data_IF_068984219779
#
_entry.id   IF_068984219779
#
_cell.length_a   1.000
_cell.length_b   1.000
_cell.length_c   1.000
_cell.angle_alpha   90.00
_cell.angle_beta   90.00
_cell.angle_gamma   90.00
#
_symmetry.space_group_name_H-M   'P 1'
#
loop_
_entity.id
_entity.type
_entity.pdbx_description
1 polymer ?
#
# COMPACT_ATOMS: atom_id res chain seq x y z
N UNK A 1 62.33 -28.34 27.64
CA UNK A 1 60.82 -28.64 27.28
C UNK A 1 60.19 -27.25 27.37
N UNK A 2 60.01 -26.63 25.88
CA UNK A 2 59.63 -24.91 25.51
C UNK A 2 58.31 -25.53 24.81
N UNK A 3 57.26 -24.92 25.09
CA UNK A 3 56.10 -24.98 24.56
C UNK A 3 55.78 -23.63 23.20
N UNK A 4 55.52 -24.08 22.22
CA UNK A 4 55.38 -23.35 21.02
C UNK A 4 54.15 -22.71 21.24
N UNK A 5 53.54 -21.27 21.52
CA UNK A 5 52.39 -21.02 21.48
C UNK A 5 52.00 -20.51 19.72
N UNK A 6 51.21 -21.30 18.95
CA UNK A 6 50.55 -21.01 17.97
C UNK A 6 49.94 -19.85 18.14
N UNK A 7 50.10 -18.83 17.56
CA UNK A 7 48.43 -17.52 17.48
C UNK A 7 48.06 -18.19 16.39
N UNK A 8 46.64 -18.57 16.66
CA UNK A 8 45.76 -18.36 15.51
C UNK A 8 44.80 -17.01 15.34
N UNK A 9 45.16 -16.23 13.91
CA UNK A 9 44.54 -15.73 13.75
C UNK A 9 42.45 -16.00 13.38
N UNK A 10 42.42 -15.23 14.22
CA UNK A 10 40.91 -15.40 13.66
C UNK A 10 40.20 -14.18 13.12
N UNK A 11 40.20 -14.42 11.56
CA UNK A 11 39.83 -13.26 10.75
C UNK A 11 38.10 -12.89 10.93
N UNK A 12 37.44 -12.01 11.56
CA UNK A 12 36.38 -11.03 12.32
C UNK A 12 35.86 -10.71 10.70
N UNK A 13 34.79 -11.73 10.73
CA UNK A 13 33.85 -11.66 9.67
C UNK A 13 33.17 -10.27 9.76
N UNK A 14 33.14 -9.21 9.22
CA UNK A 14 32.57 -8.27 8.93
C UNK A 14 30.86 -8.73 9.11
N UNK A 15 29.90 -9.09 10.44
CA UNK A 15 28.72 -8.77 9.95
C UNK A 15 28.03 -7.96 9.49
N UNK A 16 28.49 -7.34 8.08
CA UNK A 16 27.86 -6.02 7.87
C UNK A 16 25.64 -6.42 7.73
N UNK A 17 25.18 -5.97 9.02
CA UNK A 17 24.25 -5.61 9.21
C UNK A 17 23.86 -4.64 8.27
N UNK A 18 23.04 -5.39 7.16
CA UNK A 18 22.40 -4.40 6.32
C UNK A 18 21.18 -3.52 7.17
N UNK A 19 21.13 -2.50 7.32
CA UNK A 19 20.42 -1.47 7.90
C UNK A 19 19.37 -1.49 7.35
N UNK A 20 17.95 -1.63 7.56
CA UNK A 20 16.98 -1.22 6.35
C UNK A 20 17.17 0.19 6.38
N UNK A 21 17.31 0.67 5.49
CA UNK A 21 17.40 2.45 5.33
C UNK A 21 15.97 2.70 5.13
N UNK A 22 15.15 2.87 6.40
CA UNK A 22 14.07 3.08 6.47
C UNK A 22 13.75 4.72 6.20
N UNK A 23 13.30 4.94 5.02
CA UNK A 23 13.61 6.49 4.48
C UNK A 23 12.72 7.41 5.35
N UNK A 24 13.89 8.38 5.90
CA UNK A 24 13.53 9.21 6.93
C UNK A 24 13.75 10.53 6.58
N UNK A 25 12.20 10.89 7.32
CA UNK A 25 12.53 12.73 7.40
C UNK A 25 13.68 13.18 8.10
N UNK A 26 14.65 13.72 7.82
CA UNK A 26 15.55 14.42 8.28
C UNK A 26 15.02 15.59 9.19
N UNK A 27 15.75 15.79 10.60
CA UNK A 27 15.36 16.82 11.43
C UNK A 27 16.57 17.31 12.45
N UNK A 28 16.34 18.46 12.94
CA UNK A 28 17.35 18.90 13.78
C UNK A 28 18.32 17.26 14.83
N UNK A 29 17.07 16.75 15.21
CA UNK A 29 17.82 15.61 15.90
C UNK A 29 17.95 14.08 15.39
N UNK A 30 18.40 14.39 13.85
CA UNK A 30 18.62 13.08 13.37
C UNK A 30 17.36 12.53 12.97
N UNK A 31 17.33 11.25 12.01
CA UNK A 31 16.10 10.33 11.14
C UNK A 31 15.08 10.19 12.18
N UNK A 32 14.09 10.83 11.71
CA UNK A 32 12.45 10.93 12.10
C UNK A 32 12.00 9.47 11.52
N UNK A 33 11.71 8.25 11.59
CA UNK A 33 11.22 6.99 11.63
C UNK A 33 9.25 7.57 11.64
N UNK A 34 8.87 7.82 10.68
CA UNK A 34 7.49 8.78 10.04
C UNK A 34 5.97 7.27 10.53
N UNK A 35 6.81 6.21 10.42
CA UNK A 35 5.86 5.15 10.37
C UNK A 35 5.35 5.03 11.81
N UNK A 36 6.13 5.75 12.75
CA UNK A 36 6.00 4.97 14.12
C UNK A 36 5.93 6.38 15.15
N UNK A 37 4.26 6.03 15.47
CA UNK A 37 3.93 7.41 15.87
C UNK A 37 2.17 7.02 16.81
N UNK A 38 1.38 7.89 16.55
CA UNK A 38 -0.15 7.57 16.98
C UNK A 38 -1.39 8.53 16.37
N UNK A 39 -2.14 8.09 16.07
CA UNK A 39 -3.31 8.96 15.38
C UNK A 39 -3.70 9.95 17.24
N UNK A 40 -3.73 11.15 16.29
CA UNK A 40 -4.46 13.09 17.23
C UNK A 40 -5.50 12.95 16.80
N UNK A 41 -6.66 13.48 17.59
CA UNK A 41 -7.64 13.86 17.21
C UNK A 41 -7.34 15.54 16.36
N UNK A 42 -7.84 15.91 15.24
CA UNK A 42 -7.62 17.22 14.58
C UNK A 42 -8.73 17.86 14.16
N UNK A 43 -9.03 19.07 14.78
CA UNK A 43 -10.14 19.68 14.15
C UNK A 43 -10.73 20.20 12.58
N UNK A 44 -9.24 20.50 12.04
CA UNK A 44 -8.73 20.62 10.85
C UNK A 44 -8.94 20.10 9.69
N UNK A 45 -8.78 18.49 10.18
CA UNK A 45 -9.22 17.04 9.07
C UNK A 45 -10.44 17.24 9.09
N UNK A 46 -11.43 16.74 7.93
CA UNK A 46 -10.55 16.35 6.38
C UNK A 46 -9.62 17.21 5.92
N UNK A 47 -8.47 16.85 5.16
CA UNK A 47 -8.28 17.73 4.37
C UNK A 47 -8.52 18.30 3.09
N UNK A 48 -9.84 18.07 2.71
CA UNK A 48 -10.58 18.46 1.65
C UNK A 48 -11.91 18.17 1.91
N UNK A 49 -12.87 18.37 0.96
CA UNK A 49 -14.26 18.00 0.76
C UNK A 49 -14.74 16.93 0.08
N UNK A 50 -14.63 15.99 0.36
CA UNK A 50 -15.04 14.47 -0.40
C UNK A 50 -16.31 14.50 -1.40
N UNK A 51 -17.04 15.09 -0.97
CA UNK A 51 -18.48 15.65 -0.95
C UNK A 51 -17.74 15.52 -3.28
N UNK A 52 -17.01 16.94 -2.92
CA UNK A 52 -16.85 16.98 -4.31
C UNK A 52 -16.06 16.18 -5.41
N UNK A 53 -15.36 15.22 -5.06
CA UNK A 53 -14.14 14.60 -5.41
C UNK A 53 -15.15 13.20 -6.31
N UNK A 54 -15.12 13.17 -7.68
CA UNK A 54 -16.34 12.67 -9.23
C UNK A 54 -15.26 11.21 -8.72
N UNK A 55 -14.27 10.68 -8.24
CA UNK A 55 -13.33 9.94 -8.25
C UNK A 55 -14.12 8.71 -7.46
N UNK A 56 -14.49 8.99 -6.56
CA UNK A 56 -14.86 7.80 -5.17
C UNK A 56 -15.82 6.55 -5.72
N UNK A 57 -15.62 5.68 -6.29
CA UNK A 57 -15.54 4.62 -6.07
C UNK A 57 -17.13 4.46 -5.04
N UNK A 58 -18.50 4.30 -5.39
CA UNK A 58 -19.58 3.32 -4.46
C UNK A 58 -19.51 2.73 -3.08
N UNK A 59 -18.33 1.87 -3.61
CA UNK A 59 -17.78 0.77 -2.28
C UNK A 59 -16.83 1.83 -1.05
N UNK A 60 -16.70 2.98 -1.61
CA UNK A 60 -15.73 3.66 -0.70
C UNK A 60 -16.06 5.38 -0.18
N UNK A 61 -17.51 5.21 -0.79
CA UNK A 61 -18.06 7.03 -0.39
C UNK A 61 -19.00 6.77 0.48
N UNK A 62 -18.63 6.59 1.76
CA UNK A 62 -19.06 6.18 3.27
C UNK A 62 -19.96 7.63 3.12
N UNK A 63 -19.78 8.83 3.39
CA UNK A 63 -20.35 10.06 3.13
C UNK A 63 -21.57 9.91 2.30
N UNK A 64 -21.53 9.62 1.34
CA UNK A 64 -22.72 9.79 0.52
C UNK A 64 -23.91 8.49 0.70
N UNK A 65 -23.09 7.36 1.13
CA UNK A 65 -23.87 6.15 1.65
C UNK A 65 -24.59 6.18 3.26
N UNK A 66 -24.50 7.32 3.75
CA UNK A 66 -25.35 7.20 4.61
C UNK A 66 -24.89 7.16 6.30
N UNK A 67 -23.23 6.96 6.22
CA UNK A 67 -22.87 7.08 7.50
C UNK A 67 -22.86 8.41 8.32
N UNK A 68 -23.35 8.02 9.21
CA UNK A 68 -24.08 9.05 10.38
C UNK A 68 -22.46 9.44 11.36
N UNK A 69 -21.42 8.74 11.60
CA UNK A 69 -20.76 9.51 12.23
C UNK A 69 -19.44 10.33 11.26
N UNK A 70 -18.99 11.30 11.71
CA UNK A 70 -17.88 12.00 10.87
C UNK A 70 -16.66 11.95 12.00
N UNK A 71 -16.35 11.30 12.74
CA UNK A 71 -15.23 11.64 14.09
C UNK A 71 -14.14 10.92 13.29
N UNK A 72 -14.34 9.58 12.43
CA UNK A 72 -13.16 9.06 11.66
C UNK A 72 -12.79 9.95 10.99
N UNK A 73 -13.22 11.05 10.36
CA UNK A 73 -12.37 11.82 9.16
C UNK A 73 -11.47 13.16 10.15
N UNK A 74 -11.83 13.34 11.51
CA UNK A 74 -11.07 14.13 12.27
C UNK A 74 -9.69 13.52 12.77
N UNK A 75 -9.30 12.50 12.55
CA UNK A 75 -8.03 11.61 12.77
C UNK A 75 -6.20 11.87 12.27
N UNK A 76 -5.75 12.84 12.78
CA UNK A 76 -4.19 12.24 11.53
C UNK A 76 -2.96 11.90 11.88
N UNK A 77 -2.31 11.43 11.74
CA UNK A 77 -1.08 10.49 12.26
C UNK A 77 -0.08 11.45 12.58
N UNK A 78 0.56 11.64 13.91
CA UNK A 78 1.33 12.35 14.53
C UNK A 78 3.09 11.11 15.02
N UNK A 79 3.76 11.33 14.16
CA UNK A 79 5.08 10.81 13.76
C UNK A 79 5.60 11.02 15.37
N UNK A 80 5.94 9.93 16.48
CA UNK A 80 6.42 10.26 17.57
C UNK A 80 7.60 11.28 17.34
N UNK A 81 8.40 11.68 16.46
CA UNK A 81 9.97 12.48 16.67
C UNK A 81 9.80 13.55 15.74
N UNK A 82 8.58 13.60 14.66
CA UNK A 82 8.65 14.54 14.13
C UNK A 82 7.37 15.11 13.64
N UNK A 83 7.31 16.30 12.89
CA UNK A 83 5.78 16.47 12.02
C UNK A 83 6.00 16.08 10.55
N UNK A 84 4.95 15.18 9.96
CA UNK A 84 4.23 15.08 8.35
C UNK A 84 4.18 16.91 7.77
N UNK A 85 4.86 17.03 6.71
CA UNK A 85 4.39 18.03 6.06
C UNK A 85 3.04 18.32 5.25
N UNK A 86 2.64 19.56 5.59
CA UNK A 86 1.16 19.36 5.36
C UNK A 86 0.81 18.75 3.28
N UNK A 87 -0.25 18.23 3.24
CA UNK A 87 -0.07 18.06 1.92
C UNK A 87 -0.30 19.10 1.32
N UNK A 88 0.43 19.62 -0.04
CA UNK A 88 0.15 20.29 -1.01
C UNK A 88 0.12 19.93 -2.25
N UNK A 89 -1.10 19.76 -3.10
CA UNK A 89 -1.53 18.69 -4.13
C UNK A 89 -0.67 19.52 -5.47
N UNK A 90 -0.69 21.14 -5.17
CA UNK A 90 0.18 21.72 -6.63
C UNK A 90 1.55 21.65 -5.95
N UNK A 91 2.37 21.78 -5.31
CA UNK A 91 3.54 21.75 -5.30
C UNK A 91 4.10 20.10 -5.36
N UNK A 92 3.19 18.97 -5.04
CA UNK A 92 3.42 17.92 -5.72
C UNK A 92 3.20 17.51 -7.15
N UNK A 93 2.65 18.33 -7.61
CA UNK A 93 2.00 18.46 -9.27
C UNK A 93 3.34 19.08 -10.07
N UNK A 94 3.54 19.89 -9.49
CA UNK A 94 4.81 20.50 -10.10
C UNK A 94 5.60 20.04 -9.88
N UNK A 95 6.24 19.46 -8.93
CA UNK A 95 7.44 17.89 -8.58
C UNK A 95 7.72 17.47 -9.94
N UNK A 96 6.12 16.84 -10.22
CA UNK A 96 6.24 15.55 -11.06
C UNK A 96 5.75 15.89 -12.43
N UNK A 97 5.85 17.37 -12.72
CA UNK A 97 5.61 17.76 -14.05
C UNK A 97 6.28 17.05 -14.91
N UNK A 98 5.22 16.28 -16.16
CA UNK A 98 5.60 15.33 -17.49
C UNK A 98 5.94 13.95 -16.65
N UNK A 99 5.86 13.39 -15.55
CA UNK A 99 5.54 12.12 -14.90
C UNK A 99 4.38 11.52 -14.81
N UNK A 100 4.82 10.18 -15.15
CA UNK A 100 3.52 9.28 -14.76
C UNK A 100 4.06 8.46 -13.23
N UNK A 101 2.83 8.58 -12.54
CA UNK A 101 2.66 7.44 -11.50
C UNK A 101 1.73 6.25 -11.59
N UNK A 102 2.00 5.13 -11.61
CA UNK A 102 0.98 3.98 -11.50
C UNK A 102 1.12 3.50 -10.01
N UNK A 103 -0.36 3.13 -9.63
CA UNK A 103 -0.74 2.26 -8.59
C UNK A 103 -1.13 0.71 -9.27
N UNK A 104 -0.44 -0.03 -8.81
CA UNK A 104 -0.32 -1.73 -9.46
C UNK A 104 -0.56 -2.62 -7.90
N UNK A 105 -1.71 -3.12 -8.16
CA UNK A 105 -2.57 -3.95 -7.07
C UNK A 105 -3.66 -4.53 -7.38
N UNK A 106 -4.34 -4.84 -5.94
CA UNK A 106 -5.44 -5.23 -5.57
C UNK A 106 -6.77 -3.83 -5.62
N UNK A 107 -7.67 -4.31 -4.59
CA UNK A 107 -8.97 -3.08 -4.37
C UNK A 107 -8.34 -2.31 -3.36
N UNK A 108 -6.99 -2.44 -2.78
CA UNK A 108 -6.49 -1.50 -1.91
C UNK A 108 -5.91 -0.48 -2.91
N UNK A 109 -5.38 -0.76 -3.47
CA UNK A 109 -4.59 -0.04 -4.28
C UNK A 109 -5.82 1.25 -5.20
N UNK A 110 -6.84 0.90 -5.77
CA UNK A 110 -7.81 1.10 -6.64
C UNK A 110 -8.41 2.19 -5.09
N UNK A 111 -8.08 1.80 -4.01
CA UNK A 111 -8.96 2.52 -2.83
C UNK A 111 -7.56 3.84 -2.65
N UNK A 112 -6.24 3.54 -2.21
CA UNK A 112 -5.28 5.14 -2.44
C UNK A 112 -5.33 5.53 -3.55
N UNK A 113 -5.63 4.74 -4.82
CA UNK A 113 -5.68 5.61 -6.24
C UNK A 113 -6.46 7.36 -6.05
N UNK A 114 -7.72 6.65 -5.61
CA UNK A 114 -8.77 7.48 -5.59
C UNK A 114 -8.65 8.63 -4.36
N UNK A 115 -8.05 8.05 -3.33
CA UNK A 115 -7.94 9.35 -2.15
C UNK A 115 -7.01 10.29 -3.02
N UNK A 116 -5.98 9.46 -3.46
CA UNK A 116 -5.20 10.86 -4.25
C UNK A 116 -5.75 11.40 -4.98
N UNK A 117 -5.95 10.89 -5.97
CA UNK A 117 -7.23 11.29 -6.82
C UNK A 117 -7.74 13.21 -6.26
N UNK A 118 -8.63 12.67 -5.24
CA UNK A 118 -9.70 13.16 -4.85
C UNK A 118 -8.77 14.51 -3.89
N UNK A 119 -7.48 14.17 -3.28
CA UNK A 119 -6.51 15.05 -3.09
C UNK A 119 -6.17 15.83 -3.61
N UNK A 120 -5.80 15.51 -4.89
CA UNK A 120 -5.00 16.13 -6.00
C UNK A 120 -6.26 17.62 -6.96
N UNK A 121 -7.00 16.67 -6.84
CA UNK A 121 -8.70 17.41 -7.42
C UNK A 121 -9.00 18.50 -6.82
N UNK A 122 -8.75 18.09 -5.34
CA UNK A 122 -8.87 19.67 -4.22
C UNK A 122 -8.33 20.80 -4.23
N UNK A 123 -7.08 20.27 -4.70
CA UNK A 123 -5.95 21.08 -4.53
C UNK A 123 -5.35 22.14 -5.59
N UNK A 124 -6.26 21.96 -7.03
CA UNK A 124 -6.33 22.71 -8.06
C UNK A 124 -7.36 23.17 -9.08
N UNK A 125 -7.42 24.56 -9.37
CA UNK A 125 -8.77 24.25 -9.69
C UNK A 125 -9.65 24.15 -11.17
N UNK A 126 -10.80 24.40 -10.96
CA UNK A 126 -11.68 23.51 -12.02
C UNK A 126 -11.13 23.65 -13.40
N UNK A 127 -10.26 24.84 -13.87
CA UNK A 127 -9.90 24.90 -15.14
C UNK A 127 -8.46 24.06 -15.42
N UNK A 128 -8.05 23.63 -14.33
CA UNK A 128 -6.92 22.67 -14.44
C UNK A 128 -6.86 21.69 -15.65
N UNK A 129 -7.82 21.12 -16.42
CA UNK A 129 -8.23 20.49 -17.48
C UNK A 129 -8.05 19.10 -16.86
N UNK A 130 -9.08 18.22 -16.37
CA UNK A 130 -8.39 17.29 -16.05
C UNK A 130 -9.55 15.98 -17.02
N UNK A 131 -8.83 15.23 -17.42
CA UNK A 131 -9.00 13.80 -18.30
C UNK A 131 -8.68 12.31 -17.29
N UNK A 132 -9.99 11.79 -17.68
CA UNK A 132 -9.85 10.43 -17.55
C UNK A 132 -9.53 9.68 -19.14
N UNK A 133 -9.15 8.32 -19.17
CA UNK A 133 -9.18 7.26 -19.67
C UNK A 133 -8.98 6.04 -19.44
N UNK A 134 -9.52 4.60 -20.10
CA UNK A 134 -8.83 3.42 -19.94
C UNK A 134 -8.34 3.78 -21.01
N UNK A 135 -7.29 2.69 -21.08
CA UNK A 135 -6.71 2.11 -21.70
C UNK A 135 -6.16 0.16 -21.75
N UNK A 136 -5.85 -0.34 -23.10
CA UNK A 136 -5.63 -1.61 -22.73
C UNK A 136 -6.57 -2.68 -21.60
N UNK A 137 -8.17 -2.47 -22.61
CA UNK A 137 -9.37 -3.07 -22.54
C UNK A 137 -9.90 -3.43 -21.00
N UNK A 138 -9.60 -1.66 -20.34
CA UNK A 138 -10.22 -1.66 -18.93
C UNK A 138 -8.91 -2.27 -18.01
N UNK A 139 -7.99 -2.18 -18.69
CA UNK A 139 -6.83 -3.04 -17.21
C UNK A 139 -5.70 -1.80 -16.38
N UNK A 140 -5.82 -0.48 -17.21
CA UNK A 140 -5.16 0.29 -17.20
C UNK A 140 -6.40 1.84 -16.88
N UNK A 141 -6.44 2.39 -15.70
CA UNK A 141 -7.15 3.89 -15.89
C UNK A 141 -6.32 4.76 -15.21
N UNK A 142 -6.14 6.05 -16.19
CA UNK A 142 -5.33 7.21 -15.93
C UNK A 142 -6.26 8.25 -16.15
N UNK A 143 -5.87 9.02 -14.82
CA UNK A 143 -6.30 10.79 -14.83
C UNK A 143 -5.48 11.47 -14.64
N UNK A 144 -5.41 12.52 -15.92
CA UNK A 144 -4.03 13.15 -16.65
C UNK A 144 -4.08 14.73 -16.02
N UNK A 145 -3.81 15.32 -15.33
CA UNK A 145 -3.76 16.69 -14.55
C UNK A 145 -3.03 17.48 -16.06
N UNK A 146 -3.52 17.78 -17.58
CA UNK A 146 -3.25 18.37 -18.48
C UNK A 146 -2.33 19.32 -18.17
N UNK A 147 -2.67 20.40 -17.23
CA UNK A 147 -1.76 21.84 -16.57
C UNK A 147 -0.50 21.09 -16.57
N UNK A 148 -0.12 20.21 -15.67
CA UNK A 148 0.76 19.47 -15.20
C UNK A 148 1.64 18.33 -15.92
N UNK A 149 0.80 18.49 -17.35
CA UNK A 149 1.19 17.29 -17.73
C UNK A 149 1.76 15.69 -16.87
N UNK A 150 0.53 15.35 -15.45
CA UNK A 150 1.11 14.36 -14.57
C UNK A 150 -0.49 13.48 -14.86
N UNK A 151 0.21 12.15 -15.09
CA UNK A 151 -0.32 10.94 -15.35
C UNK A 151 -0.63 10.68 -13.89
N UNK A 152 -1.91 9.82 -13.21
CA UNK A 152 -1.95 9.16 -11.72
C UNK A 152 -2.70 8.08 -12.49
N UNK A 153 -2.07 6.88 -12.86
CA UNK A 153 -2.46 5.68 -13.48
C UNK A 153 -3.11 4.56 -11.84
N UNK A 154 -3.76 3.78 -12.87
CA UNK A 154 -3.76 2.07 -11.87
C UNK A 154 -3.88 1.36 -12.67
N UNK A 155 -3.14 -0.08 -12.55
CA UNK A 155 -2.90 -0.82 -12.79
C UNK A 155 -3.56 -2.18 -12.44
N UNK A 156 -5.06 -2.88 -12.17
CA UNK A 156 -5.25 -3.97 -11.61
C UNK A 156 -4.63 -5.65 -12.00
N UNK A 157 -4.09 -5.56 -10.80
CA UNK A 157 -2.98 -6.81 -10.58
C UNK A 157 -3.35 -7.41 -9.06
N UNK A 158 -3.96 -8.32 -8.91
CA UNK A 158 -4.44 -9.21 -7.66
C UNK A 158 -3.45 -9.57 -7.19
N UNK A 159 -2.02 -10.15 -7.80
CA UNK A 159 -1.08 -10.60 -7.37
C UNK A 159 0.08 -10.60 -7.44
N UNK A 160 0.37 -9.05 -8.27
CA UNK A 160 1.73 -9.00 -9.47
C UNK A 160 1.92 -9.69 -10.43
N UNK A 161 2.13 -11.23 -10.14
CA UNK A 161 1.93 -12.22 -11.08
C UNK A 161 1.01 -12.55 -11.90
N UNK A 162 0.99 -13.54 -12.76
CA UNK A 162 0.54 -13.77 -14.05
C UNK A 162 -0.58 -14.74 -13.35
N UNK A 163 -2.10 -14.70 -13.87
CA UNK A 163 -3.28 -16.03 -13.86
C UNK A 163 -3.88 -16.38 -15.13
N UNK A 164 -3.08 -17.10 -15.87
CA UNK A 164 -3.35 -17.65 -17.27
C UNK A 164 -4.28 -18.63 -17.04
N UNK A 165 -4.94 -18.47 -18.23
CA UNK A 165 -6.46 -19.47 -18.53
C UNK A 165 -5.95 -20.07 -19.92
N UNK A 166 -5.58 -21.47 -19.16
CA UNK A 166 -5.03 -22.78 -19.46
C UNK A 166 -6.01 -24.04 -19.93
N UNK A 167 -6.13 -24.97 -20.68
CA UNK A 167 -7.21 -26.08 -21.01
C UNK A 167 -7.42 -26.69 -19.73
N UNK A 168 -6.82 -26.85 -18.63
CA UNK A 168 -6.98 -27.33 -16.91
C UNK A 168 -7.67 -26.41 -15.69
N UNK A 169 -7.87 -24.87 -17.04
CA UNK A 169 -8.55 -24.23 -16.24
C UNK A 169 -7.80 -22.66 -15.62
N UNK A 170 -7.94 -21.70 -14.85
CA UNK A 170 -7.25 -20.76 -14.14
C UNK A 170 -5.70 -20.88 -13.75
N UNK A 171 -4.39 -20.42 -14.11
CA UNK A 171 -3.51 -21.10 -13.64
C UNK A 171 -2.55 -19.93 -12.92
N UNK A 172 -2.63 -20.07 -11.38
CA UNK A 172 -1.30 -19.09 -11.15
C UNK A 172 0.00 -19.29 -11.26
N UNK A 173 0.77 -18.22 -11.87
CA UNK A 173 2.37 -18.28 -12.36
C UNK A 173 3.10 -17.54 -11.54
N UNK A 174 3.16 -18.16 -10.47
CA UNK A 174 4.25 -17.59 -8.64
C UNK A 174 5.91 -17.27 -9.72
N UNK A 175 6.42 -17.40 -11.25
CA UNK A 175 7.71 -16.88 -11.58
C UNK A 175 7.22 -16.07 -12.59
N UNK A 176 6.35 -15.80 -12.73
CA UNK A 176 5.93 -14.75 -14.21
C UNK A 176 5.26 -13.44 -14.19
N UNK A 177 6.38 -12.61 -14.28
CA UNK A 177 5.58 -10.81 -14.08
C UNK A 177 5.75 -9.96 -15.81
N UNK A 178 4.77 -11.17 -16.50
CA UNK A 178 4.43 -10.37 -17.72
C UNK A 178 4.17 -8.76 -18.03
N UNK A 179 3.33 -8.79 -17.21
CA UNK A 179 2.63 -7.23 -17.35
C UNK A 179 3.89 -6.53 -16.80
N UNK A 180 5.26 -6.90 -16.44
CA UNK A 180 6.51 -6.02 -16.24
C UNK A 180 6.62 -4.82 -17.14
N UNK A 181 6.31 -5.42 -18.16
CA UNK A 181 6.34 -4.70 -19.37
C UNK A 181 6.05 -3.01 -19.86
N UNK A 182 4.85 -3.26 -18.95
CA UNK A 182 4.01 -2.22 -18.84
C UNK A 182 4.27 -1.22 -18.27
N UNK A 183 5.38 -1.63 -17.18
CA UNK A 183 5.47 -0.94 -15.87
C UNK A 183 7.00 -0.03 -16.12
N UNK A 184 7.51 -0.91 -16.95
CA UNK A 184 9.19 -0.21 -16.60
C UNK A 184 9.22 1.32 -16.98
N UNK A 185 8.27 1.90 -17.94
CA UNK A 185 8.26 3.35 -18.50
C UNK A 185 7.83 3.80 -17.70
N UNK A 186 7.39 3.79 -16.45
CA UNK A 186 6.59 4.36 -15.52
C UNK A 186 8.23 4.90 -14.41
N UNK A 187 7.33 6.83 -13.86
CA UNK A 187 8.76 7.39 -13.40
C UNK A 187 8.39 6.99 -11.80
N UNK A 188 7.15 6.83 -11.27
CA UNK A 188 6.37 6.16 -9.55
C UNK A 188 6.11 5.14 -9.67
N UNK A 189 6.53 3.76 -9.54
CA UNK A 189 5.80 2.77 -9.10
C UNK A 189 5.13 2.39 -7.77
N UNK A 190 3.96 2.31 -7.61
CA UNK A 190 3.37 2.11 -6.12
C UNK A 190 2.56 0.89 -6.34
N UNK A 191 3.19 -0.10 -6.02
CA UNK A 191 2.83 -1.78 -5.83
C UNK A 191 2.43 -2.06 -4.53
N UNK A 192 0.82 -3.00 -4.40
CA UNK A 192 0.33 -3.72 -3.36
C UNK A 192 -0.13 -4.81 -3.98
N UNK A 193 -0.13 -6.05 -3.14
CA UNK A 193 -0.81 -7.20 -3.04
C UNK A 193 -0.86 -7.71 -1.75
N UNK A 194 -2.13 -7.99 -1.65
CA UNK A 194 -2.30 -9.18 -0.01
C UNK A 194 -3.73 -9.45 0.22
N UNK A 195 -4.61 -9.32 -0.25
CA UNK A 195 -6.54 -9.32 0.17
C UNK A 195 -6.92 -10.23 -0.62
N UNK A 196 -6.40 -10.95 -1.94
CA UNK A 196 -6.62 -11.70 -2.28
C UNK A 196 -6.00 -12.92 -2.17
N UNK A 197 -4.51 -13.26 -1.52
CA UNK A 197 -3.77 -14.44 -1.46
C UNK A 197 -4.62 -15.24 -0.69
N UNK A 198 -5.66 -15.12 0.19
CA UNK A 198 -6.24 -16.24 1.49
C UNK A 198 -7.16 -16.47 0.70
N UNK A 199 -7.89 -15.57 0.03
CA UNK A 199 -9.10 -16.25 -0.88
C UNK A 199 -9.55 -17.69 -1.27
N UNK A 200 -10.26 -18.51 -0.47
CA UNK A 200 -10.60 -19.79 -0.97
C UNK A 200 -12.31 -19.80 -1.40
N UNK A 201 -12.40 -21.30 -2.39
CA UNK A 201 -13.43 -21.42 -2.94
C UNK A 201 -14.17 -20.29 -3.99
N UNK A 202 -15.50 -20.31 -4.10
CA UNK A 202 -15.98 -19.02 -5.44
C UNK A 202 -15.30 -18.10 -5.15
N UNK A 203 -14.30 -17.18 -4.17
CA UNK A 203 -13.68 -16.04 -4.34
C UNK A 203 -12.18 -16.58 -4.92
N UNK A 204 -11.71 -17.66 -5.25
CA UNK A 204 -10.44 -17.51 -5.20
C UNK A 204 -10.57 -17.59 -7.21
N UNK A 205 -9.48 -17.26 -7.13
CA UNK A 205 -9.19 -15.99 -8.82
C UNK A 205 -8.38 -17.32 -9.83
N UNK A 206 -7.79 -18.60 -9.03
CA UNK A 206 -7.39 -19.65 -10.00
C UNK A 206 -8.09 -20.81 -9.63
N UNK A 207 -7.44 -22.01 -10.36
CA UNK A 207 -7.73 -22.92 -10.04
C UNK A 207 -6.90 -24.26 -9.75
N UNK A 208 -5.66 -24.13 -10.57
CA UNK A 208 -4.48 -24.41 -10.05
C UNK A 208 -3.50 -23.59 -9.51
N UNK A 209 -1.87 -23.64 -9.25
CA UNK A 209 -0.95 -23.15 -9.09
C UNK A 209 0.47 -23.63 -10.11
N UNK A 210 1.05 -22.90 -10.36
CA UNK A 210 2.44 -23.43 -11.08
C UNK A 210 3.73 -22.84 -9.95
N UNK A 211 4.13 -24.03 -9.28
CA UNK A 211 4.84 -23.57 -8.50
C UNK A 211 6.47 -24.86 -8.70
N UNK A 212 7.60 -24.41 -8.86
CA UNK A 212 8.93 -25.17 -8.78
C UNK A 212 8.66 -26.25 -10.13
N UNK A 213 8.38 -26.10 -10.83
CA UNK A 213 8.29 -26.62 -11.97
C UNK A 213 7.01 -27.68 -11.82
N UNK A 214 5.84 -27.70 -11.41
CA UNK A 214 4.82 -28.46 -10.62
C UNK A 214 3.58 -27.59 -11.01
N UNK A 215 2.51 -28.22 -11.70
CA UNK A 215 0.92 -27.58 -11.40
C UNK A 215 0.54 -28.51 -10.34
N UNK A 216 -0.12 -27.53 -9.05
CA UNK A 216 -0.84 -28.31 -8.09
C UNK A 216 -2.13 -27.71 -8.13
N UNK A 217 -3.40 -28.44 -7.63
CA UNK A 217 -4.15 -27.54 -7.17
C UNK A 217 -4.34 -26.92 -6.11
N UNK A 218 -3.45 -26.78 -4.86
CA UNK A 218 -3.29 -25.32 -4.29
C UNK A 218 -1.85 -26.07 -3.29
N UNK A 219 -1.70 -24.38 -2.86
CA UNK A 219 -0.26 -24.68 -1.72
C UNK A 219 -0.86 -23.82 -0.50
N UNK A 220 0.58 -23.55 0.41
CA UNK A 220 0.13 -22.90 1.46
C UNK A 220 -0.12 -21.20 1.30
N UNK A 221 -0.58 -20.40 1.57
CA UNK A 221 -1.11 -19.19 1.26
C UNK A 221 0.42 -18.33 1.25
N UNK A 222 0.86 -18.45 2.26
CA UNK A 222 2.31 -17.80 2.56
C UNK A 222 3.68 -18.39 1.98
N UNK A 223 3.53 -19.55 1.52
CA UNK A 223 4.32 -19.89 0.28
C UNK A 223 4.54 -19.24 -1.16
N UNK A 224 2.88 -19.56 -1.12
CA UNK A 224 2.96 -18.65 -2.63
C UNK A 224 3.03 -17.19 -2.69
N UNK A 225 2.36 -16.51 -1.67
CA UNK A 225 2.48 -14.83 -1.38
C UNK A 225 4.33 -14.90 -1.71
N UNK A 226 5.31 -15.01 -0.70
CA UNK A 226 6.53 -15.10 -0.50
C UNK A 226 6.77 -15.31 -2.06
N UNK A 227 6.76 -16.59 -2.64
CA UNK A 227 7.44 -16.81 -3.51
C UNK A 227 6.72 -16.10 -5.32
N UNK A 228 6.03 -15.15 -5.23
CA UNK A 228 5.33 -14.36 -5.91
C UNK A 228 5.96 -13.01 -5.52
N UNK A 229 5.71 -12.61 -4.36
CA UNK A 229 6.64 -11.33 -4.24
C UNK A 229 8.12 -11.20 -4.43
N UNK A 230 8.84 -12.86 -4.15
CA UNK A 230 10.25 -12.87 -4.70
C UNK A 230 11.14 -13.00 -6.36
N UNK A 231 9.70 -13.36 -6.41
CA UNK A 231 9.66 -13.15 -8.31
C UNK A 231 9.65 -11.41 -8.90
N UNK A 232 8.37 -10.71 -8.35
CA UNK A 232 8.45 -9.63 -8.35
C UNK A 232 9.74 -8.74 -8.21
N UNK A 233 10.42 -9.15 -6.90
CA UNK A 233 11.74 -8.44 -6.73
C UNK A 233 12.78 -8.70 -7.28
N UNK A 234 12.75 -10.08 -7.81
CA UNK A 234 13.50 -10.26 -8.90
C UNK A 234 13.47 -9.44 -10.55
N UNK A 235 12.53 -9.45 -10.60
CA UNK A 235 11.94 -8.68 -11.38
C UNK A 235 12.39 -6.93 -11.33
N UNK A 236 12.15 -6.23 -10.28
CA UNK A 236 13.10 -5.05 -10.08
C UNK A 236 14.27 -5.02 -10.01
N UNK A 237 14.69 -5.85 -9.57
CA UNK A 237 16.36 -6.11 -10.08
C UNK A 237 16.59 -6.31 -11.27
N UNK A 238 16.52 -6.79 -12.29
CA UNK A 238 16.70 -6.94 -13.63
C UNK A 238 16.40 -6.08 -14.52
N UNK A 239 14.78 -5.47 -14.48
CA UNK A 239 14.54 -4.83 -15.33
C UNK A 239 14.09 -3.42 -14.90
N UNK A 240 13.91 -2.66 -13.85
CA UNK A 240 13.87 -1.76 -13.38
C UNK A 240 14.98 -0.45 -13.54
N UNK A 241 15.14 0.77 -14.06
CA UNK A 241 15.94 1.58 -13.77
C UNK A 241 15.83 2.86 -12.70
N UNK A 242 16.43 2.55 -11.69
CA UNK A 242 16.25 2.74 -10.63
C UNK A 242 16.66 4.58 -10.59
N UNK A 243 17.52 4.71 -11.42
CA UNK A 243 18.01 6.29 -11.57
C UNK A 243 17.02 7.18 -12.67
N UNK A 244 15.63 6.35 -12.73
CA UNK A 244 14.84 7.09 -13.75
C UNK A 244 13.77 6.71 -12.83
N UNK A 245 13.22 5.66 -12.33
CA UNK A 245 11.71 5.34 -11.73
C UNK A 245 12.27 4.64 -10.20
N UNK A 246 11.28 5.59 -9.28
CA UNK A 246 10.59 5.35 -7.85
C UNK A 246 10.19 4.24 -8.00
N UNK A 247 10.55 3.43 -6.87
CA UNK A 247 9.84 2.16 -6.50
C UNK A 247 9.31 2.05 -5.48
N UNK A 248 8.11 2.17 -5.25
CA UNK A 248 7.55 1.70 -3.69
C UNK A 248 6.47 0.56 -3.40
N UNK A 249 6.48 0.01 -2.22
CA UNK A 249 5.46 -1.34 -1.96
C UNK A 249 5.05 -0.35 -1.09
N UNK A 250 3.39 -0.41 -0.93
CA UNK A 250 2.34 -0.02 0.29
C UNK A 250 2.77 -1.35 0.88
N UNK A 251 2.92 -1.22 2.18
CA UNK A 251 2.89 -2.28 3.03
C UNK A 251 1.20 -2.77 3.55
N UNK A 252 1.37 -3.71 3.91
CA UNK A 252 0.29 -4.83 4.27
C UNK A 252 -1.14 -3.93 4.60
N UNK A 253 -2.34 -3.52 3.98
CA UNK A 253 -3.65 -2.77 4.91
C UNK A 253 -4.44 -4.30 5.58
N UNK A 254 -4.73 -4.02 7.36
CA UNK A 254 -5.19 -4.25 7.55
C UNK A 254 -6.98 -5.02 6.97
N UNK A 255 -7.55 -6.08 7.97
CA UNK A 255 -9.17 -5.71 7.84
C UNK A 255 -9.54 -6.10 9.57
N UNK A 256 -10.71 -5.40 9.94
CA UNK A 256 -11.18 -5.61 11.20
C UNK A 256 -12.79 -6.72 11.43
N UNK A 257 -12.32 -7.55 10.77
CA UNK A 257 -13.34 -8.73 11.03
C UNK A 257 -13.89 -9.51 12.85
N UNK A 258 -12.67 -9.39 13.26
CA UNK A 258 -13.12 -9.90 14.51
C UNK A 258 -12.58 -9.15 15.63
N UNK A 259 -13.18 -8.27 16.87
CA UNK A 259 -13.03 -7.83 17.90
C UNK A 259 -11.92 -7.83 18.83
N UNK A 260 -11.65 -9.83 18.69
CA UNK A 260 -11.04 -10.06 19.63
C UNK A 260 -9.08 -9.61 19.15
N UNK A 261 -9.01 -9.11 17.84
CA UNK A 261 -7.47 -8.48 17.65
C UNK A 261 -7.21 -7.15 18.03
N UNK A 262 -8.12 -6.58 18.86
CA UNK A 262 -8.25 -5.35 18.98
C UNK A 262 -8.61 -5.52 20.58
N UNK A 263 -8.43 -6.35 21.03
CA UNK A 263 -9.01 -6.68 22.67
C UNK A 263 -10.31 -6.16 22.80
N UNK A 264 -11.29 -6.23 22.08
CA UNK A 264 -12.96 -6.22 22.28
C UNK A 264 -14.04 -7.54 22.04
N UNK A 265 -13.42 -8.64 22.46
CA UNK A 265 -14.36 -10.11 21.99
C UNK A 265 -15.58 -10.25 22.05
N UNK A 266 -16.09 -8.88 22.52
CA UNK A 266 -17.83 -9.07 22.18
C UNK A 266 -18.33 -8.41 20.71
N UNK A 267 -17.02 -7.59 19.92
CA UNK A 267 -17.40 -6.85 18.80
C UNK A 267 -17.42 -8.27 17.46
N UNK A 268 -17.72 -8.19 16.99
CA UNK A 268 -17.75 -9.14 15.61
C UNK A 268 -16.97 -8.43 14.28
N UNK A 269 -17.31 -7.35 14.02
CA UNK A 269 -16.42 -6.81 12.73
C UNK A 269 -15.85 -5.35 13.17
N UNK A 270 -16.27 -4.45 12.32
CA UNK A 270 -15.76 -2.80 12.54
C UNK A 270 -16.58 -1.84 12.40
N UNK A 271 -18.10 -2.56 12.78
CA UNK A 271 -19.67 -2.17 12.82
C UNK A 271 -19.24 -1.22 14.18
N UNK A 272 -20.34 0.02 13.92
CA UNK A 272 -19.79 1.11 15.36
C UNK A 272 -18.96 1.35 15.99
N UNK A 273 -17.84 1.00 15.17
CA UNK A 273 -17.01 1.60 15.46
C UNK A 273 -16.60 3.15 14.87
N UNK A 274 -16.48 4.12 15.93
CA UNK A 274 -16.40 5.40 15.37
C UNK A 274 -14.72 6.04 16.15
N UNK A 275 -13.92 5.06 16.45
CA UNK A 275 -12.76 5.81 16.59
C UNK A 275 -11.70 5.19 16.72
N UNK A 276 -10.59 5.32 16.55
CA UNK A 276 -9.13 4.54 16.20
C UNK A 276 -9.04 3.63 17.63
N UNK A 277 -8.23 2.89 17.71
CA UNK A 277 -7.46 2.24 18.25
C UNK A 277 -6.67 3.38 19.59
N UNK A 278 -6.59 3.04 20.92
CA UNK A 278 -5.84 4.05 21.62
C UNK A 278 -4.41 3.15 21.25
N UNK A 279 -3.46 4.38 21.82
CA UNK A 279 -2.25 4.02 21.59
C UNK A 279 -1.37 3.75 20.15
N UNK A 280 -0.24 2.92 20.13
CA UNK A 280 0.76 3.09 19.55
C UNK A 280 1.37 1.60 19.12
N UNK A 281 0.58 0.54 19.50
CA UNK A 281 0.46 -1.04 19.18
C UNK A 281 -0.50 -1.40 18.98
N UNK A 282 -0.62 -2.83 18.01
CA UNK A 282 -1.71 -3.79 18.19
C UNK A 282 -1.77 -4.56 19.01
N UNK A 283 -2.50 -5.15 19.50
CA UNK A 283 -2.51 -6.38 20.56
C UNK A 283 -2.25 -7.88 19.88
N UNK A 284 -2.56 -7.78 19.03
CA UNK A 284 -2.25 -9.04 18.14
C UNK A 284 -0.95 -8.97 17.44
N UNK A 285 -0.16 -8.03 17.03
CA UNK A 285 1.18 -7.41 16.35
C UNK A 285 0.64 -7.50 15.11
N UNK A 286 1.66 -7.46 14.10
CA UNK A 286 2.07 -7.90 12.83
C UNK A 286 1.18 -8.75 11.76
N UNK A 287 0.43 -8.72 10.79
CA UNK A 287 0.15 -9.84 10.21
C UNK A 287 1.31 -10.26 9.75
N UNK A 288 0.92 -11.65 9.52
CA UNK A 288 2.67 -12.32 8.80
C UNK A 288 2.85 -12.28 7.12
N UNK A 289 2.15 -11.87 6.72
CA UNK A 289 2.17 -11.24 5.35
C UNK A 289 3.33 -10.17 5.19
N UNK A 290 3.17 -8.80 6.68
CA UNK A 290 3.82 -7.84 6.29
C UNK A 290 5.55 -8.15 7.16
N UNK A 291 5.44 -9.28 7.54
CA UNK A 291 6.79 -10.01 7.60
C UNK A 291 7.75 -10.73 6.14
N UNK A 292 7.04 -11.38 5.64
CA UNK A 292 6.81 -11.40 4.50
C UNK A 292 7.46 -10.54 3.52
N UNK A 293 6.68 -9.10 3.29
CA UNK A 293 6.93 -7.99 2.59
C UNK A 293 8.44 -7.17 3.16
N UNK A 294 8.95 -7.32 4.50
CA UNK A 294 9.71 -6.82 5.13
C UNK A 294 10.89 -7.86 4.83
N UNK A 295 10.88 -8.96 4.70
CA UNK A 295 11.74 -10.16 4.29
C UNK A 295 12.29 -10.23 2.92
N UNK A 296 11.03 -9.76 1.82
CA UNK A 296 11.76 -9.88 0.53
C UNK A 296 12.57 -8.15 0.17
N UNK A 297 11.64 -7.25 0.59
CA UNK A 297 12.12 -6.04 0.28
C UNK A 297 13.47 -5.95 0.95
N UNK A 298 13.51 -5.91 1.75
CA UNK A 298 14.83 -6.26 2.40
C UNK A 298 16.18 -6.99 1.49
N UNK A 299 15.67 -8.00 0.63
CA UNK A 299 16.80 -8.95 0.17
C UNK A 299 16.57 -8.17 -1.52
N UNK A 300 15.95 -6.81 -1.97
CA UNK A 300 15.89 -6.39 -2.90
C UNK A 300 17.60 -5.77 -3.51
N UNK A 301 18.21 -5.63 -4.35
CA UNK A 301 19.49 -4.86 -4.32
C UNK A 301 18.78 -3.38 -4.71
N UNK A 302 18.14 -3.51 -5.69
CA UNK A 302 17.76 -1.62 -5.91
C UNK A 302 17.19 -1.50 -4.88
N UNK A 303 17.07 0.09 -5.09
CA UNK A 303 16.28 0.90 -4.03
C UNK A 303 14.99 0.75 -4.34
N UNK A 304 13.79 0.06 -3.16
CA UNK A 304 12.37 -0.08 -2.90
C UNK A 304 12.42 0.86 -1.76
N UNK A 305 11.30 1.73 -1.47
CA UNK A 305 10.68 2.12 -0.55
C UNK A 305 9.54 1.66 0.21
N UNK A 306 9.57 1.06 1.30
CA UNK A 306 8.39 0.34 1.74
C UNK A 306 7.51 1.54 2.93
N UNK A 307 6.59 1.98 2.12
CA UNK A 307 5.25 2.37 2.91
C UNK A 307 4.68 1.84 4.12
N UNK A 308 5.22 1.89 5.02
CA UNK A 308 5.44 1.10 6.07
C UNK A 308 4.03 1.33 6.96
N UNK A 309 2.64 1.35 6.10
CA UNK A 309 1.63 1.68 6.99
C UNK A 309 0.91 0.60 7.84
N UNK A 310 0.70 -0.65 7.72
CA UNK A 310 -0.02 -1.52 8.56
C UNK A 310 0.06 -1.26 9.76
N UNK A 311 1.13 -1.01 10.69
CA UNK A 311 0.66 -0.32 12.53
C UNK A 311 -0.61 0.60 12.37
N UNK A 312 0.16 1.29 11.64
CA UNK A 312 -1.01 2.50 11.89
C UNK A 312 -2.65 2.69 11.16
N UNK A 313 -2.37 1.67 10.36
CA UNK A 313 -3.47 1.07 9.83
C UNK A 313 -4.29 0.41 10.68
N UNK A 314 -3.85 -0.44 11.64
CA UNK A 314 -4.47 -1.37 12.67
C UNK A 314 -4.95 -0.99 13.73
N UNK A 315 -4.30 1.04 13.54
CA UNK A 315 -5.11 1.51 14.64
C UNK A 315 -6.26 1.88 14.24
N UNK A 316 -7.19 1.75 12.80
CA UNK A 316 -8.37 2.52 12.49
C UNK A 316 -9.11 2.05 12.39
N UNK A 317 -9.65 0.99 13.06
CA UNK A 317 -10.80 -0.18 13.35
C UNK A 317 -12.19 0.90 13.03
N UNK A 318 -12.25 1.93 12.74
CA UNK A 318 -13.27 3.13 12.32
C UNK A 318 -13.28 3.65 11.05
N UNK A 319 -12.33 3.70 10.10
CA UNK A 319 -12.19 3.86 8.89
C UNK A 319 -12.70 3.33 8.02
N UNK A 320 -13.42 2.10 8.44
CA UNK A 320 -13.84 1.19 7.25
C UNK A 320 -14.78 1.68 6.99
N UNK A 321 -15.59 1.35 5.34
CA UNK A 321 -17.14 1.99 4.75
C UNK A 321 -18.35 0.92 6.35
N UNK A 322 -17.77 0.19 6.33
CA UNK A 322 -18.84 -1.15 7.41
C UNK A 322 -19.81 -1.17 6.04
N UNK A 323 -21.32 -0.52 6.47
CA UNK A 323 -22.38 -0.84 5.58
C UNK A 323 -22.84 0.20 4.71
N UNK A 324 -21.37 1.47 4.94
CA UNK A 324 -22.08 2.26 4.33
C UNK A 324 -21.62 2.15 3.10
N UNK A 325 -22.00 1.39 1.98
CA UNK A 325 -21.82 1.44 0.71
C UNK A 325 -23.05 0.79 0.18
N UNK A 326 -22.80 0.97 -1.09
CA UNK A 326 -24.18 0.82 -2.22
C UNK A 326 -24.90 -0.69 -2.25
N UNK A 327 -23.58 -1.25 -1.91
CA UNK A 327 -23.55 -3.20 -1.94
C UNK A 327 -24.59 -3.45 -0.67
N UNK A 328 -24.79 -2.61 0.68
CA UNK A 328 -25.17 -3.23 1.79
C UNK A 328 -24.90 -4.04 2.72
N UNK A 329 -23.25 -4.49 1.98
CA UNK A 329 -22.95 -6.15 2.68
C UNK A 329 -21.25 -5.01 4.10
N UNK A 330 -20.96 -5.83 4.42
CA UNK A 330 -20.16 -5.90 5.81
C UNK A 330 -18.64 -5.63 5.37
N UNK A 331 -18.38 -4.29 5.26
CA UNK A 331 -16.68 -4.10 4.52
C UNK A 331 -16.10 -3.44 5.44
N UNK A 332 -15.17 -4.52 5.78
CA UNK A 332 -14.16 -4.18 6.74
C UNK A 332 -12.89 -4.38 5.76
N UNK A 333 -12.35 -4.11 5.24
CA UNK A 333 -11.31 -4.53 4.17
C UNK A 333 -10.76 -3.23 3.77
N UNK A 334 -12.01 -2.24 2.79
CA UNK A 334 -11.44 -1.13 2.43
C UNK A 334 -12.04 0.05 3.19
N UNK A 335 -11.37 1.00 2.67
CA UNK A 335 -11.46 2.42 3.64
C UNK A 335 -12.71 3.38 3.23
N UNK A 336 -13.14 4.17 3.82
CA UNK A 336 -13.65 5.33 3.31
C UNK A 336 -13.16 6.12 2.57
N UNK A 337 -13.16 6.76 1.97
CA UNK A 337 -12.72 8.40 1.24
C UNK A 337 -13.56 8.89 1.42
N UNK A 338 -13.02 10.40 1.77
CA UNK A 338 -11.87 10.90 2.59
C UNK A 338 -11.65 10.31 3.71
N UNK A 339 -10.38 9.76 4.26
CA UNK A 339 -10.11 8.59 5.46
C UNK A 339 -8.39 8.17 5.40
N UNK A 340 -8.35 7.20 5.69
CA UNK A 340 -7.14 6.82 6.52
C UNK A 340 -6.65 6.52 5.00
N UNK A 341 -7.23 5.87 3.71
CA UNK A 341 -6.18 6.41 2.39
C UNK A 341 -4.93 7.82 2.54
N UNK A 342 -5.86 8.78 2.55
CA UNK A 342 -5.41 9.94 2.65
C UNK A 342 -4.04 9.83 3.23
N UNK A 343 -4.24 9.34 4.49
CA UNK A 343 -2.88 9.45 5.32
C UNK A 343 -1.74 8.50 4.87
N UNK A 344 -2.14 7.48 3.98
CA UNK A 344 -0.99 7.13 3.32
C UNK A 344 -0.27 8.31 1.95
N UNK A 345 -1.80 8.50 1.49
CA UNK A 345 -1.12 9.43 0.78
C UNK A 345 -0.19 10.64 1.18
N UNK A 346 -0.17 10.83 2.58
CA UNK A 346 0.45 11.95 3.32
C UNK A 346 1.77 11.33 3.04
N UNK A 347 1.94 9.95 3.76
CA UNK A 347 3.65 9.31 3.64
C UNK A 347 4.24 9.13 2.37
N UNK A 348 3.05 8.95 0.93
CA UNK A 348 3.48 8.91 0.09
C UNK A 348 4.22 10.38 -0.74
N UNK A 349 3.35 11.35 0.03
CA UNK A 349 4.11 12.67 -0.75
C UNK A 349 5.65 12.78 0.00
N UNK A 350 5.46 12.78 1.26
CA UNK A 350 6.50 12.92 2.15
C UNK A 350 8.00 11.78 1.29
N UNK A 351 7.34 10.81 1.02
CA UNK A 351 8.57 10.16 0.08
C UNK A 351 8.98 10.81 -0.83
N UNK A 352 8.12 11.39 -2.09
CA UNK A 352 8.38 11.62 -3.10
C UNK A 352 9.04 13.09 -3.00
N UNK A 353 8.63 13.55 -2.13
CA UNK A 353 8.80 15.33 -2.38
C UNK A 353 10.59 15.58 -1.41
N UNK A 354 10.72 14.10 -1.20
CA UNK A 354 12.43 14.40 -0.48
C UNK A 354 13.38 14.22 -1.32
#
# INVERSE_FOLDING_TARGET
MGFSMTRRSYSLIALTFLTISFPCLENANGCCNVYKGKWVYDSSYPLYDSSACPFIHKEFNCLKYGRPDHLYLKYRWQPSKCNLPRFDGTHLLRRLKGKKIMFIGDSISINQWQSLLCMLHAAVPATSGIITQDLHNHTVSTVTFKHYKVSVMLFRSLYLVDVDKETIGRVLKLNSVRNGNLWKEIDVLIFNTWHWWHRRGLKQQWDYVQFDGKIRKDIDRTVAFRTALRTWAKWVDSDVDTNRTKVIFQGISPSHYNGRDWNEPGVRNCSKQTTPSKGSSYPTGLPLAEYVVKEVIRNIKKPVHLLDITMLSQLRKDAHPSTYNDFNGMDCTHWCVAGLPDTWNLLLHAALIK
#
